data_IF_570647673684
#
_entry.id   IF_570647673684
#
_cell.length_a   1.000
_cell.length_b   1.000
_cell.length_c   1.000
_cell.angle_alpha   90.00
_cell.angle_beta   90.00
_cell.angle_gamma   90.00
#
_symmetry.space_group_name_H-M   'P 1'
#
loop_
_entity.id
_entity.type
_entity.pdbx_description
1 polymer ?
#
# COMPACT_ATOMS: atom_id res chain seq x y z
N UNK A 1 4.14 -27.85 -20.62
CA UNK A 1 2.84 -27.23 -20.07
C UNK A 1 3.13 -25.52 -20.63
N UNK A 2 2.06 -25.20 -21.58
CA UNK A 2 2.26 -23.62 -21.81
C UNK A 2 2.94 -22.46 -20.74
N UNK A 3 4.18 -21.91 -20.79
CA UNK A 3 4.14 -20.91 -20.03
C UNK A 3 3.08 -19.90 -20.05
N UNK A 4 2.32 -19.45 -18.59
CA UNK A 4 1.59 -18.52 -18.76
C UNK A 4 1.82 -17.58 -17.81
N UNK A 5 1.44 -16.42 -17.95
CA UNK A 5 1.32 -14.88 -17.22
C UNK A 5 0.27 -14.34 -16.73
N UNK A 6 0.27 -13.55 -15.95
CA UNK A 6 -0.42 -12.92 -15.24
C UNK A 6 -0.58 -11.00 -15.66
N UNK A 7 -0.93 -10.78 -16.61
CA UNK A 7 -0.65 -9.18 -16.92
C UNK A 7 -2.09 -8.54 -15.67
N UNK A 8 -1.23 -7.15 -15.49
CA UNK A 8 -2.20 -6.25 -14.57
C UNK A 8 -3.16 -5.52 -16.21
N UNK A 9 -4.73 -6.21 -16.11
CA UNK A 9 -5.81 -5.50 -16.74
C UNK A 9 -6.48 -4.33 -16.10
N UNK A 10 -6.37 -4.15 -15.12
CA UNK A 10 -6.98 -3.04 -14.51
C UNK A 10 -6.63 -2.45 -13.17
N UNK A 11 -6.51 -1.47 -12.70
CA UNK A 11 -6.38 -0.55 -11.73
C UNK A 11 -7.14 0.24 -11.37
N UNK A 12 -7.52 0.68 -9.67
CA UNK A 12 -8.22 1.52 -9.39
C UNK A 12 -7.73 1.98 -7.93
N UNK A 13 -8.21 3.26 -7.38
CA UNK A 13 -7.93 3.59 -6.10
C UNK A 13 -9.03 4.33 -5.31
N UNK A 14 -9.13 4.09 -3.66
CA UNK A 14 -9.75 4.69 -3.55
C UNK A 14 -9.27 5.50 -2.11
N UNK A 15 -9.55 7.31 -2.19
CA UNK A 15 -8.90 7.54 -1.25
C UNK A 15 -10.13 8.31 -0.42
N UNK A 16 -9.91 8.34 1.41
CA UNK A 16 -10.72 9.23 1.72
C UNK A 16 -11.79 10.75 1.28
N UNK A 17 -12.56 11.35 1.31
CA UNK A 17 -12.59 13.00 1.19
C UNK A 17 -11.77 13.97 2.32
N UNK A 18 -11.60 13.39 3.55
CA UNK A 18 -11.27 14.29 4.62
C UNK A 18 -9.76 14.42 4.44
N UNK A 19 -9.02 15.37 4.63
CA UNK A 19 -7.69 15.74 4.07
C UNK A 19 -7.28 16.37 5.23
N UNK A 20 -6.03 15.53 6.11
CA UNK A 20 -5.32 16.41 7.03
C UNK A 20 -4.29 17.08 6.52
N UNK A 21 -3.84 18.48 6.65
CA UNK A 21 -3.06 18.89 6.44
C UNK A 21 -1.72 19.04 7.71
N UNK A 22 -0.58 19.79 7.22
CA UNK A 22 0.53 19.83 8.06
C UNK A 22 0.03 21.19 8.92
N UNK A 23 -0.33 21.74 8.50
CA UNK A 23 -1.10 23.07 9.23
C UNK A 23 -1.64 22.34 10.42
N UNK A 24 -2.91 21.41 9.99
CA UNK A 24 -3.91 21.21 10.50
C UNK A 24 -3.14 20.61 11.84
N UNK A 25 -2.10 19.71 11.97
CA UNK A 25 -1.41 19.14 12.51
C UNK A 25 -0.59 19.77 13.55
N UNK A 26 -0.22 20.90 13.46
CA UNK A 26 0.59 22.20 13.94
C UNK A 26 -0.13 22.39 15.12
N UNK A 27 -1.90 22.37 14.84
CA UNK A 27 -2.77 22.70 15.82
C UNK A 27 -2.99 22.28 17.08
N UNK A 28 -2.05 20.85 17.04
CA UNK A 28 -1.84 20.04 18.34
C UNK A 28 -0.81 19.69 18.55
N UNK A 29 0.16 19.20 17.81
CA UNK A 29 1.56 18.76 17.80
C UNK A 29 2.52 20.12 17.65
N UNK A 30 3.69 19.68 18.74
CA UNK A 30 5.14 20.82 18.22
C UNK A 30 5.49 20.40 16.69
N UNK A 31 5.03 21.06 16.02
CA UNK A 31 5.62 20.54 14.51
C UNK A 31 5.50 21.65 13.78
N UNK A 32 5.78 21.95 12.53
CA UNK A 32 5.47 23.11 11.14
C UNK A 32 5.61 22.20 10.12
N UNK A 33 4.72 22.73 8.92
CA UNK A 33 4.77 22.34 7.65
C UNK A 33 6.35 22.26 7.23
N UNK A 34 6.93 23.25 7.67
CA UNK A 34 8.36 23.21 6.33
C UNK A 34 9.08 21.79 7.64
N UNK A 35 9.22 21.77 8.73
CA UNK A 35 9.67 19.95 9.22
C UNK A 35 9.42 19.64 8.96
N UNK A 36 8.13 19.29 8.74
CA UNK A 36 7.34 18.11 8.36
C UNK A 36 7.39 17.62 6.61
N UNK A 37 7.75 18.76 5.68
CA UNK A 37 8.04 18.65 4.43
C UNK A 37 9.58 18.40 3.86
N UNK A 38 10.25 19.17 4.68
CA UNK A 38 11.57 18.45 4.52
C UNK A 38 12.45 17.62 5.11
N UNK A 39 11.48 16.81 5.66
CA UNK A 39 11.81 15.24 6.24
C UNK A 39 11.36 14.07 5.52
N UNK A 40 10.10 14.56 5.33
CA UNK A 40 9.31 13.77 4.48
C UNK A 40 8.82 13.69 3.43
N UNK A 41 8.97 14.75 3.01
CA UNK A 41 8.11 15.26 1.50
C UNK A 41 6.61 15.33 1.61
N UNK A 42 6.22 15.17 2.71
CA UNK A 42 4.36 15.16 3.00
C UNK A 42 4.04 16.01 3.40
N UNK A 43 3.11 16.70 2.60
CA UNK A 43 2.27 18.26 2.53
C UNK A 43 0.69 17.45 3.26
N UNK A 44 0.07 16.55 3.29
CA UNK A 44 -1.51 16.06 3.61
C UNK A 44 -1.29 14.60 3.62
N UNK A 45 -2.61 14.28 4.22
CA UNK A 45 -2.85 12.89 4.33
C UNK A 45 -3.95 12.55 4.48
N UNK A 46 -5.06 11.41 3.91
CA UNK A 46 -6.23 11.49 4.06
C UNK A 46 -6.68 10.49 5.25
N UNK A 47 -7.76 10.58 5.77
CA UNK A 47 -8.28 10.16 6.89
C UNK A 47 -9.75 9.46 7.25
N UNK A 48 -9.67 8.44 6.72
CA UNK A 48 -11.22 7.27 6.64
C UNK A 48 -11.90 7.92 7.74
N UNK A 49 -13.25 8.06 7.21
CA UNK A 49 -14.69 7.97 7.73
C UNK A 49 -15.30 6.33 7.88
N UNK A 50 -14.48 5.52 7.04
CA UNK A 50 -15.29 4.18 7.25
C UNK A 50 -13.79 3.78 7.03
N UNK A 51 -14.82 2.19 7.37
CA UNK A 51 -13.73 0.76 7.00
C UNK A 51 -12.44 0.70 6.18
N UNK A 52 -11.50 -0.20 6.25
CA UNK A 52 -10.96 -0.56 5.49
C UNK A 52 -11.38 -1.17 4.49
N UNK A 53 -12.12 -2.13 4.65
CA UNK A 53 -12.99 -2.81 3.48
C UNK A 53 -13.90 -2.20 3.05
N UNK A 54 -14.36 -0.92 3.16
CA UNK A 54 -15.25 -0.18 2.41
C UNK A 54 -14.32 0.35 0.96
N UNK A 55 -13.19 1.29 1.51
CA UNK A 55 -11.75 1.88 0.82
C UNK A 55 -11.63 1.03 -0.10
N UNK A 56 -11.16 -0.69 0.28
CA UNK A 56 -10.80 -2.02 -0.34
C UNK A 56 -12.03 -2.28 -1.77
N UNK A 57 -12.89 -2.20 -1.12
CA UNK A 57 -14.17 -2.05 -1.99
C UNK A 57 -14.41 -1.36 -3.37
N UNK A 58 -14.37 -0.09 -2.95
CA UNK A 58 -14.23 1.23 -3.68
C UNK A 58 -12.98 0.80 -4.77
N UNK A 59 -11.69 0.90 -4.75
CA UNK A 59 -10.74 0.58 -5.08
C UNK A 59 -10.40 -1.07 -6.05
N UNK A 60 -11.81 -1.55 -5.77
CA UNK A 60 -12.08 -2.88 -6.61
C UNK A 60 -12.76 -2.25 -7.30
N UNK A 61 -13.81 -1.96 -7.40
CA UNK A 61 -15.06 -1.90 -8.28
C UNK A 61 -13.94 -1.07 -9.37
N UNK A 62 -13.54 0.41 -9.14
CA UNK A 62 -12.56 1.69 -10.29
C UNK A 62 -11.90 -0.46 -10.94
N UNK A 63 -10.73 -1.13 -10.34
CA UNK A 63 -10.17 -2.04 -11.15
C UNK A 63 -10.81 -3.09 -11.99
N UNK A 64 -12.16 -3.36 -11.15
CA UNK A 64 -12.69 -4.61 -12.29
C UNK A 64 -13.26 -3.54 -13.90
N UNK A 65 -14.01 -2.46 -13.13
CA UNK A 65 -14.14 -1.52 -14.83
C UNK A 65 -13.79 -1.33 -15.59
N UNK A 66 -12.09 -1.03 -14.94
CA UNK A 66 -11.02 -0.82 -15.31
C UNK A 66 -10.95 -1.84 -16.63
N UNK A 67 -10.77 -2.98 -16.20
CA UNK A 67 -10.42 -4.33 -16.65
C UNK A 67 -11.17 -4.32 -17.74
N UNK A 68 -12.56 -4.04 -17.47
CA UNK A 68 -13.50 -4.71 -18.50
C UNK A 68 -13.99 -5.85 -18.41
N UNK A 69 -13.56 -6.41 -16.64
CA UNK A 69 -14.11 -8.03 -16.90
C UNK A 69 -15.12 -7.78 -15.73
N UNK A 70 -15.87 -8.80 -16.20
CA UNK A 70 -17.16 -9.29 -14.86
C UNK A 70 -16.91 -9.86 -13.33
N UNK A 71 -17.52 -9.03 -12.47
CA UNK A 71 -17.10 -9.33 -11.06
C UNK A 71 -17.20 -11.15 -11.21
N UNK A 72 -18.20 -11.79 -11.35
CA UNK A 72 -18.04 -13.13 -11.19
C UNK A 72 -17.15 -13.81 -12.28
N UNK A 73 -16.61 -13.33 -13.18
CA UNK A 73 -14.87 -14.01 -13.58
C UNK A 73 -13.50 -13.90 -12.77
N UNK A 74 -14.03 -13.22 -11.46
CA UNK A 74 -12.72 -13.23 -10.63
C UNK A 74 -12.51 -14.37 -9.53
N UNK A 75 -11.89 -15.20 -9.68
CA UNK A 75 -11.39 -16.58 -9.03
C UNK A 75 -10.24 -16.17 -7.87
N UNK A 76 -9.67 -15.01 -7.80
CA UNK A 76 -9.22 -14.88 -6.34
C UNK A 76 -9.35 -13.36 -5.85
N UNK A 77 -9.23 -13.47 -4.95
CA UNK A 77 -8.97 -11.81 -3.92
C UNK A 77 -8.06 -12.45 -3.11
N UNK A 78 -7.01 -11.35 -3.06
CA UNK A 78 -6.10 -10.96 -2.08
C UNK A 78 -6.23 -9.65 -1.48
N UNK A 79 -6.22 -9.35 -0.05
CA UNK A 79 -6.36 -7.86 0.30
C UNK A 79 -5.00 -7.86 0.93
N UNK A 80 -3.47 -7.19 1.26
CA UNK A 80 -2.87 -6.91 1.21
C UNK A 80 -3.38 -5.72 2.81
N UNK A 81 -3.15 -5.85 4.08
CA UNK A 81 -3.70 -5.04 4.93
C UNK A 81 -2.90 -5.19 6.03
N UNK A 82 -2.67 -4.19 6.66
CA UNK A 82 -2.02 -4.60 8.35
C UNK A 82 -3.26 -4.15 9.43
N UNK A 83 -4.49 -3.47 8.85
CA UNK A 83 -5.46 -2.55 9.55
C UNK A 83 -6.90 -3.39 8.85
N UNK A 84 -6.71 -4.64 9.21
CA UNK A 84 -8.04 -5.20 9.12
C UNK A 84 -9.33 -4.83 9.49
N UNK A 85 -10.47 -4.71 9.30
CA UNK A 85 -11.68 -4.29 10.36
C UNK A 85 -11.81 -5.54 11.51
N UNK A 86 -11.60 -6.44 11.35
CA UNK A 86 -11.72 -7.73 12.21
C UNK A 86 -10.49 -8.84 12.09
N UNK A 87 -10.24 -9.58 13.07
CA UNK A 87 -9.45 -10.02 12.93
C UNK A 87 -9.94 -11.85 12.23
N UNK A 88 -11.26 -11.98 12.31
CA UNK A 88 -11.82 -12.85 12.23
C UNK A 88 -13.24 -12.22 11.70
N UNK A 89 -13.92 -12.54 10.34
CA UNK A 89 -13.28 -13.15 9.10
C UNK A 89 -12.59 -12.04 8.83
N UNK A 90 -11.96 -12.51 7.43
CA UNK A 90 -11.31 -11.88 6.74
C UNK A 90 -11.60 -10.44 6.16
N UNK A 91 -10.84 -9.64 5.73
CA UNK A 91 -11.88 -8.14 4.63
C UNK A 91 -11.88 -8.97 3.74
N UNK A 92 -11.05 -9.99 2.57
CA UNK A 92 -11.00 -10.31 1.39
C UNK A 92 -12.38 -10.92 1.10
N UNK A 93 -12.88 -11.52 2.59
CA UNK A 93 -14.09 -12.22 2.04
C UNK A 93 -15.62 -11.23 2.73
N UNK A 94 -15.18 -9.80 2.84
CA UNK A 94 -15.88 -9.03 3.57
C UNK A 94 -15.91 -8.01 1.89
N UNK A 95 -15.13 -7.89 1.35
CA UNK A 95 -14.80 -7.40 -0.19
C UNK A 95 -15.23 -8.65 -1.37
N UNK A 96 -15.44 -9.32 -1.23
CA UNK A 96 -16.19 -10.44 -1.75
C UNK A 96 -17.61 -10.19 -1.59
N UNK A 97 -18.61 -9.87 -0.72
CA UNK A 97 -19.49 -10.02 -0.37
C UNK A 97 -20.00 -8.69 -0.61
N UNK A 98 -19.41 -7.35 -0.83
CA UNK A 98 -20.00 -6.11 -1.53
C UNK A 98 -19.94 -6.15 -2.75
N UNK A 99 -19.01 -7.22 -3.14
CA UNK A 99 -18.78 -6.96 -4.81
C UNK A 99 -19.48 -7.74 -5.74
N UNK A 100 -20.46 -8.71 -4.81
CA UNK A 100 -21.39 -9.56 -5.21
C UNK A 100 -20.49 -11.02 -6.05
N UNK A 101 -19.77 -11.00 -6.01
CA UNK A 101 -18.76 -11.96 -6.47
C UNK A 101 -19.04 -13.65 -5.76
N UNK A 102 -20.17 -14.86 -6.37
CA UNK A 102 -20.38 -15.77 -5.97
C UNK A 102 -19.26 -16.76 -5.64
N UNK A 103 -18.27 -16.48 -5.85
CA UNK A 103 -17.54 -17.93 -5.85
C UNK A 103 -16.02 -17.25 -6.23
N UNK A 104 -14.90 -17.22 -5.17
CA UNK A 104 -13.51 -16.57 -5.32
C UNK A 104 -13.21 -17.57 -3.97
N UNK A 105 -11.72 -17.54 -4.24
CA UNK A 105 -10.87 -17.96 -3.40
C UNK A 105 -10.39 -16.43 -2.49
N UNK A 106 -10.76 -16.29 -1.60
CA UNK A 106 -10.46 -15.24 -0.63
C UNK A 106 -9.86 -14.64 0.64
N UNK A 107 -8.95 -14.46 0.95
CA UNK A 107 -7.80 -13.92 1.90
C UNK A 107 -7.07 -12.90 2.56
N UNK A 108 -6.79 -12.71 3.49
CA UNK A 108 -5.43 -11.40 3.46
C UNK A 108 -4.47 -11.51 3.78
N UNK A 109 -3.38 -10.77 3.49
CA UNK A 109 -2.20 -11.06 3.23
C UNK A 109 -1.55 -10.04 4.28
N UNK A 110 -0.78 -9.96 5.60
CA UNK A 110 -0.60 -9.16 5.55
C UNK A 110 1.58 -9.72 6.05
N UNK A 111 2.08 -8.40 5.29
CA UNK A 111 3.50 -8.10 4.55
C UNK A 111 3.63 -6.18 5.17
N UNK A 112 2.95 -5.64 6.19
CA UNK A 112 2.50 -4.89 6.77
C UNK A 112 2.74 -3.70 5.14
N UNK A 113 3.57 -2.66 4.65
CA UNK A 113 3.46 -2.12 3.64
C UNK A 113 4.50 -2.36 2.77
N UNK A 114 4.93 -3.77 2.76
CA UNK A 114 5.47 -4.71 1.44
C UNK A 114 4.43 -5.38 0.91
N UNK A 115 3.20 -5.53 1.70
CA UNK A 115 1.98 -6.67 1.47
C UNK A 115 1.41 -6.35 0.28
N UNK A 116 1.38 -5.05 -1.01
CA UNK A 116 0.85 -5.28 -1.71
C UNK A 116 1.49 -6.08 -2.62
N UNK A 117 2.96 -6.03 -2.84
CA UNK A 117 4.13 -6.75 -3.47
C UNK A 117 4.18 -7.72 -3.14
N UNK A 118 4.27 -8.71 -2.06
CA UNK A 118 3.69 -10.29 -1.78
C UNK A 118 2.45 -10.68 -2.32
N UNK A 119 1.35 -9.74 -2.41
CA UNK A 119 0.12 -9.99 -2.73
C UNK A 119 0.18 -10.39 -4.45
N UNK A 120 0.65 -9.50 -4.72
CA UNK A 120 1.30 -9.46 -6.27
C UNK A 120 2.00 -11.04 -6.54
N UNK A 121 2.81 -11.09 -6.00
CA UNK A 121 3.63 -12.43 -6.33
C UNK A 121 3.14 -13.11 -5.85
N UNK A 122 2.63 -13.50 -5.04
CA UNK A 122 1.28 -14.95 -4.63
C UNK A 122 0.36 -14.79 -5.52
N UNK A 123 -0.23 -13.88 -5.88
CA UNK A 123 -1.59 -13.84 -7.13
C UNK A 123 -0.83 -14.52 -8.60
N UNK A 124 0.17 -14.12 -8.80
CA UNK A 124 1.01 -13.91 -9.77
C UNK A 124 1.57 -16.00 -10.19
N UNK A 125 2.18 -16.23 -8.89
CA UNK A 125 2.09 -17.59 -8.92
C UNK A 125 1.16 -18.63 -8.65
N UNK A 126 0.06 -18.17 -8.01
CA UNK A 126 -1.27 -19.10 -7.78
C UNK A 126 -1.90 -18.79 -9.39
N UNK A 127 -1.46 -17.90 -9.96
CA UNK A 127 -2.42 -18.41 -11.51
C UNK A 127 -1.92 -19.25 -12.35
N UNK A 128 0.08 -18.52 -12.32
CA UNK A 128 0.29 -19.46 -12.88
C UNK A 128 -0.23 -21.30 -12.84
N UNK A 129 0.13 -21.62 -11.33
CA UNK A 129 -0.18 -23.13 -11.04
C UNK A 129 -1.36 -23.50 -11.58
N UNK A 130 -2.67 -22.48 -11.76
CA UNK A 130 -4.02 -23.00 -11.22
C UNK A 130 -5.17 -22.82 -12.28
N UNK A 131 -5.72 -22.86 -12.54
CA UNK A 131 -7.06 -22.56 -13.65
C UNK A 131 -7.60 -21.36 -13.19
N UNK A 132 -7.13 -20.50 -12.34
CA UNK A 132 -7.44 -18.99 -11.99
C UNK A 132 -6.96 -18.05 -12.89
N UNK A 133 -8.20 -17.21 -14.06
CA UNK A 133 -8.40 -16.16 -14.86
C UNK A 133 -8.18 -15.33 -14.12
N UNK A 134 -8.71 -14.82 -13.77
CA UNK A 134 -8.46 -13.16 -12.97
C UNK A 134 -8.71 -13.67 -11.40
N UNK A 135 -7.44 -12.55 -11.03
CA UNK A 135 -6.53 -12.39 -9.65
C UNK A 135 -7.54 -10.73 -9.07
N UNK A 136 -7.42 -10.16 -7.93
CA UNK A 136 -7.88 -8.88 -7.79
C UNK A 136 -6.93 -8.78 -6.67
N UNK A 137 -6.09 -8.06 -6.55
CA UNK A 137 -4.47 -7.54 -5.40
C UNK A 137 -5.30 -6.09 -5.26
N UNK A 138 -5.68 -6.19 -4.17
CA UNK A 138 -5.69 -5.13 -2.95
C UNK A 138 -4.39 -4.70 -1.62
N UNK A 139 -4.35 -3.53 -2.13
CA UNK A 139 -3.68 -2.68 -1.11
C UNK A 139 -4.75 -2.06 -0.43
N UNK A 140 -4.73 -2.01 0.83
CA UNK A 140 -5.61 -1.23 1.63
C UNK A 140 -5.94 -1.20 3.02
N UNK A 141 -5.64 0.54 3.71
CA UNK A 141 -4.96 0.51 5.22
C UNK A 141 -6.41 1.71 5.65
N UNK A 142 -6.44 1.90 7.28
CA UNK A 142 -6.51 2.87 7.72
C UNK A 142 -5.94 2.80 8.79
N UNK A 143 -4.39 3.26 9.12
CA UNK A 143 -3.34 3.81 9.86
C UNK A 143 -3.72 4.43 10.28
N UNK A 144 -4.47 5.64 10.45
CA UNK A 144 -5.01 6.88 11.53
C UNK A 144 -5.39 6.09 12.54
N UNK A 145 -6.30 4.70 12.28
CA UNK A 145 -6.63 3.97 13.48
C UNK A 145 -5.53 3.60 14.72
N UNK A 146 -4.08 3.42 14.47
CA UNK A 146 -3.12 2.58 15.19
C UNK A 146 -2.08 4.38 15.56
N UNK A 147 -2.27 5.43 15.64
CA UNK A 147 -1.75 5.97 15.84
C UNK A 147 -2.10 7.04 17.29
N UNK A 148 -0.98 6.78 17.81
CA UNK A 148 -0.79 7.68 19.08
C UNK A 148 -0.61 9.01 18.35
N UNK A 149 -1.71 10.36 18.29
CA UNK A 149 -1.84 11.49 17.80
C UNK A 149 -1.18 12.57 18.85
N UNK A 150 0.02 11.84 19.49
CA UNK A 150 0.09 12.80 20.61
C UNK A 150 1.87 12.37 19.88
N UNK A 151 2.63 11.50 19.45
CA UNK A 151 3.45 11.34 19.04
C UNK A 151 3.93 11.90 17.72
N UNK A 152 4.85 12.79 17.86
CA UNK A 152 4.87 13.52 16.27
C UNK A 152 5.56 12.65 15.06
N UNK A 153 6.80 11.30 15.77
CA UNK A 153 7.13 11.30 14.92
C UNK A 153 6.43 10.12 14.40
N UNK A 154 5.78 9.43 14.54
CA UNK A 154 4.87 8.50 13.56
C UNK A 154 3.04 9.38 13.19
N UNK A 155 2.37 10.43 14.13
CA UNK A 155 1.29 11.16 13.52
C UNK A 155 1.57 11.83 12.84
N UNK A 156 2.74 12.10 12.02
CA UNK A 156 3.21 13.20 10.75
C UNK A 156 3.50 12.33 9.77
N UNK A 157 3.08 11.16 9.56
CA UNK A 157 3.88 10.50 7.99
C UNK A 157 2.04 9.44 7.85
N UNK A 158 1.20 9.00 8.67
CA UNK A 158 0.59 8.20 7.66
C UNK A 158 -0.63 8.36 7.32
N UNK A 159 -1.58 7.72 6.45
CA UNK A 159 -2.19 8.36 6.03
C UNK A 159 -3.35 6.96 5.50
N UNK A 160 -4.35 7.21 5.35
CA UNK A 160 -5.56 5.84 5.16
C UNK A 160 -5.89 6.17 3.42
N UNK A 161 -5.95 4.27 2.77
CA UNK A 161 -6.53 4.92 1.35
C UNK A 161 -6.44 3.26 1.22
N UNK A 162 -6.72 3.12 -0.55
CA UNK A 162 -6.93 2.05 -1.03
C UNK A 162 -6.38 1.80 -2.70
N UNK A 163 -5.68 1.40 -3.21
CA UNK A 163 -5.47 0.48 -4.32
C UNK A 163 -5.34 -0.88 -4.72
N UNK A 164 -6.02 -0.84 -5.89
CA UNK A 164 -6.61 -2.61 -6.57
C UNK A 164 -5.74 -2.51 -7.88
N UNK A 165 -5.37 -3.96 -8.15
CA UNK A 165 -5.34 -4.43 -9.79
C UNK A 165 -6.26 -5.34 -9.98
N UNK A 166 -6.89 -5.53 -11.27
CA UNK A 166 -7.04 -6.67 -11.76
C UNK A 166 -5.63 -7.53 -12.58
N UNK A 167 -5.45 -8.64 -12.47
CA UNK A 167 -4.49 -9.87 -12.93
C UNK A 167 -5.49 -10.23 -13.92
N UNK A 168 -5.25 -10.73 -15.47
CA UNK A 168 -5.20 -11.68 -16.29
C UNK A 168 -4.67 -12.54 -16.49
N UNK A 169 -4.82 -13.76 -16.51
CA UNK A 169 -4.12 -14.89 -17.67
C UNK A 169 -3.84 -14.58 -18.79
N UNK A 170 -2.22 -14.65 -19.24
CA UNK A 170 -2.29 -14.37 -20.77
C UNK A 170 -1.35 -15.30 -20.86
N UNK A 171 -0.84 -15.59 -22.20
CA UNK A 171 0.27 -16.14 -22.82
C UNK A 171 1.66 -15.17 -23.51
N UNK A 172 1.50 -13.65 -23.04
CA UNK A 172 2.10 -12.71 -23.87
C UNK A 172 2.82 -12.41 -22.53
N UNK A 173 4.35 -12.47 -22.55
CA UNK A 173 5.14 -12.06 -21.68
C UNK A 173 4.99 -10.54 -20.82
N UNK A 174 4.16 -10.46 -20.23
CA UNK A 174 4.02 -9.20 -19.29
C UNK A 174 3.29 -9.45 -18.35
N UNK A 175 3.08 -8.56 -17.22
CA UNK A 175 3.17 -8.75 -16.29
C UNK A 175 4.17 -8.72 -14.73
N UNK A 176 4.01 -9.38 -13.88
CA UNK A 176 5.39 -9.50 -12.90
C UNK A 176 6.16 -10.50 -13.19
N UNK A 177 7.27 -9.93 -13.89
CA UNK A 177 8.04 -11.58 -14.82
C UNK A 177 9.19 -11.81 -13.59
N UNK A 178 9.47 -11.06 -12.48
CA UNK A 178 10.86 -11.75 -11.24
C UNK A 178 10.27 -10.52 -10.18
N UNK A 179 10.62 -11.27 -9.37
CA UNK A 179 10.45 -10.71 -7.59
C UNK A 179 11.05 -11.49 -6.94
N UNK A 180 11.80 -10.77 -5.74
CA UNK A 180 12.52 -10.57 -4.49
C UNK A 180 12.25 -10.12 -3.49
N UNK A 181 11.55 -11.30 -2.78
CA UNK A 181 10.96 -10.77 -1.34
C UNK A 181 11.49 -11.54 0.11
N UNK A 182 11.67 -10.45 0.96
CA UNK A 182 12.24 -11.10 1.92
C UNK A 182 11.94 -10.36 3.31
N UNK A 183 12.37 -11.17 4.51
CA UNK A 183 12.49 -10.45 5.91
C UNK A 183 13.00 -10.48 6.76
N UNK A 184 13.59 -9.47 7.53
CA UNK A 184 14.32 -9.21 7.75
C UNK A 184 13.97 -9.62 9.82
N UNK A 185 13.82 -10.35 10.48
CA UNK A 185 13.37 -10.91 11.41
C UNK A 185 14.18 -10.10 13.11
N UNK A 186 15.55 -9.94 12.27
CA UNK A 186 16.12 -9.40 13.85
C UNK A 186 15.34 -7.70 14.05
N UNK A 187 15.17 -7.09 12.90
CA UNK A 187 14.84 -5.91 12.96
C UNK A 187 12.92 -6.24 13.01
N UNK A 188 12.84 -6.74 13.88
CA UNK A 188 10.76 -6.84 14.27
C UNK A 188 10.71 -5.66 14.89
N UNK A 189 11.11 -5.75 16.06
CA UNK A 189 10.55 -4.44 17.04
C UNK A 189 10.70 -3.36 16.77
N UNK A 190 11.69 -2.58 15.64
CA UNK A 190 11.88 -0.95 15.65
C UNK A 190 11.12 -0.74 14.25
N UNK A 191 9.55 -1.55 14.36
CA UNK A 191 8.75 -0.85 13.26
C UNK A 191 7.64 -1.99 14.15
N UNK A 192 6.87 -1.98 15.02
CA UNK A 192 5.36 -2.84 15.52
C UNK A 192 4.28 -1.98 16.03
N UNK A 193 3.22 -2.80 16.11
CA UNK A 193 2.15 -2.04 17.31
C UNK A 193 2.18 -3.74 18.10
N UNK A 194 2.61 -3.00 19.00
CA UNK A 194 2.82 -4.02 20.54
C UNK A 194 1.53 -4.38 20.46
N UNK A 195 1.54 -5.57 21.32
CA UNK A 195 0.16 -5.97 22.47
C UNK A 195 -1.28 -5.83 21.62
N UNK A 196 -1.13 -6.09 20.28
CA UNK A 196 -2.18 -6.82 19.63
C UNK A 196 -2.45 -7.70 19.15
N UNK A 197 -3.62 -8.40 18.90
CA UNK A 197 -3.87 -9.72 18.69
C UNK A 197 -3.71 -10.56 20.24
N UNK A 198 -3.11 -12.16 20.03
CA UNK A 198 -2.84 -12.73 21.74
C UNK A 198 -2.20 -12.35 23.03
N UNK A 199 -0.97 -11.30 22.17
CA UNK A 199 -0.42 -10.98 22.83
C UNK A 199 -0.97 -9.82 24.12
N UNK A 200 -1.94 -9.20 23.52
CA UNK A 200 -2.97 -8.67 24.49
C UNK A 200 -3.29 -8.83 25.55
N UNK A 201 -2.77 -8.19 27.04
CA UNK A 201 -3.79 -8.43 28.16
C UNK A 201 -5.47 -8.43 28.19
N UNK A 202 -6.31 -8.50 27.87
CA UNK A 202 -7.88 -8.57 27.51
C UNK A 202 -8.35 -7.96 28.77
N UNK A 203 -7.65 -8.10 30.00
CA UNK A 203 -7.91 -7.88 31.21
C UNK A 203 -7.49 -6.33 31.70
N UNK A 204 -6.39 -5.24 30.96
CA UNK A 204 -5.63 -4.46 31.25
C UNK A 204 -6.49 -3.64 31.02
N UNK A 205 -6.95 -2.49 31.58
CA UNK A 205 -7.49 -1.48 32.20
C UNK A 205 -6.97 -0.47 30.56
N UNK A 206 -5.84 -0.21 30.14
CA UNK A 206 -4.98 0.27 29.12
C UNK A 206 -5.72 -0.35 27.69
N UNK A 207 -6.96 -1.26 27.66
CA UNK A 207 -7.52 -2.06 26.68
C UNK A 207 -8.09 -0.74 25.61
N UNK A 208 -7.26 -0.58 24.29
CA UNK A 208 -7.61 0.85 23.41
C UNK A 208 -7.03 1.62 23.14
N UNK A 209 -5.65 1.44 23.96
CA UNK A 209 -4.35 2.44 23.62
C UNK A 209 -3.05 1.82 22.70
N UNK A 210 -2.90 1.65 21.51
CA UNK A 210 -2.34 1.08 20.53
C UNK A 210 -1.27 2.12 19.94
N UNK A 211 -0.39 1.98 19.62
CA UNK A 211 0.57 2.30 19.05
C UNK A 211 2.05 2.20 18.32
N UNK A 212 2.05 2.82 17.30
CA UNK A 212 3.57 2.17 16.73
C UNK A 212 5.06 2.77 17.47
N UNK A 213 5.66 1.45 17.78
CA UNK A 213 7.00 1.57 17.87
C UNK A 213 8.01 1.76 16.73
N UNK A 214 8.38 3.39 16.42
CA UNK A 214 9.22 3.82 15.32
C UNK A 214 10.57 3.92 15.85
N UNK A 215 11.40 3.50 15.35
CA UNK A 215 12.97 4.01 15.51
C UNK A 215 13.37 4.01 14.10
N UNK A 216 13.12 5.14 13.90
CA UNK A 216 13.24 5.69 12.44
C UNK A 216 14.46 5.69 11.48
N UNK A 217 15.51 5.66 12.29
CA UNK A 217 16.91 5.67 11.84
C UNK A 217 17.55 4.94 11.66
N UNK A 218 16.70 3.41 12.47
CA UNK A 218 17.47 1.98 11.75
C UNK A 218 16.40 2.02 10.64
N UNK A 219 15.00 2.00 11.10
CA UNK A 219 14.06 1.94 9.73
C UNK A 219 14.31 2.22 8.54
N UNK A 220 15.20 3.56 8.61
CA UNK A 220 15.50 3.97 7.38
C UNK A 220 16.94 3.01 6.40
N UNK A 221 18.00 2.60 7.41
CA UNK A 221 19.37 2.44 7.41
C UNK A 221 18.55 1.00 6.31
N UNK A 222 18.00 0.05 7.10
CA UNK A 222 17.08 -1.79 7.10
C UNK A 222 16.55 -1.32 5.78
N UNK A 223 15.74 -0.30 5.55
CA UNK A 223 14.68 0.10 4.51
C UNK A 223 15.51 0.37 3.04
N UNK A 224 16.39 0.78 2.78
CA UNK A 224 17.31 1.46 1.60
C UNK A 224 18.02 0.10 1.66
N UNK A 225 18.89 -0.48 1.86
CA UNK A 225 19.76 -1.96 1.88
C UNK A 225 19.49 -2.78 1.26
N UNK A 226 17.60 -3.07 1.74
CA UNK A 226 16.82 -4.16 1.70
C UNK A 226 15.90 -3.93 0.32
N UNK A 227 15.38 -2.96 0.17
CA UNK A 227 15.01 -2.11 -1.27
C UNK A 227 16.05 -2.53 -2.34
N UNK A 228 16.99 -1.80 -2.46
CA UNK A 228 18.67 -1.53 -3.01
C UNK A 228 18.81 -3.22 -3.39
N UNK A 229 19.09 -3.84 -2.56
CA UNK A 229 19.88 -4.99 -2.80
C UNK A 229 18.74 -5.94 -3.23
N UNK A 230 17.47 -5.85 -3.14
CA UNK A 230 16.31 -6.68 -3.98
C UNK A 230 16.06 -6.17 -5.45
N UNK A 231 16.24 -5.02 -5.40
CA UNK A 231 15.79 -4.33 -6.58
C UNK A 231 17.28 -4.76 -7.61
N UNK A 232 18.57 -4.93 -7.19
CA UNK A 232 19.71 -5.39 -8.13
C UNK A 232 19.70 -6.33 -8.31
N UNK A 233 19.53 -6.95 -7.88
CA UNK A 233 18.98 -9.07 -7.76
C UNK A 233 18.07 -8.97 -8.75
N UNK A 234 17.00 -8.32 -8.48
CA UNK A 234 15.66 -8.39 -9.57
C UNK A 234 16.26 -7.87 -10.68
N UNK A 235 17.32 -6.77 -11.33
CA UNK A 235 17.50 -6.37 -12.18
C UNK A 235 18.33 -7.21 -13.32
N UNK A 236 19.31 -7.87 -12.45
CA UNK A 236 20.36 -8.97 -12.93
C UNK A 236 19.43 -10.31 -13.21
N UNK A 237 18.61 -10.76 -12.51
CA UNK A 237 17.97 -12.24 -13.18
C UNK A 237 16.91 -11.67 -14.47
N UNK A 238 16.45 -10.45 -14.29
CA UNK A 238 15.61 -9.81 -15.82
C UNK A 238 16.59 -9.87 -16.71
N UNK A 239 17.93 -9.59 -16.36
CA UNK A 239 18.60 -8.88 -17.31
C UNK A 239 18.76 -7.76 -17.86
N UNK A 240 18.19 -6.86 -17.16
CA UNK A 240 18.20 -5.31 -17.66
C UNK A 240 19.15 -4.46 -17.02
N UNK A 241 19.40 -3.36 -17.58
CA UNK A 241 20.07 -2.65 -16.98
C UNK A 241 19.38 -1.08 -16.55
N UNK A 242 19.79 -0.44 -15.94
CA UNK A 242 18.90 0.83 -14.85
C UNK A 242 18.49 1.94 -15.88
N UNK A 243 19.37 1.77 -17.15
CA UNK A 243 18.71 2.66 -18.05
C UNK A 243 17.63 1.85 -19.22
N UNK A 244 17.26 0.66 -19.13
CA UNK A 244 15.78 -0.05 -19.37
C UNK A 244 14.87 -0.04 -18.68
N UNK A 245 15.21 0.68 -17.02
CA UNK A 245 13.89 0.80 -16.52
C UNK A 245 13.14 2.43 -17.18
N UNK A 246 11.83 2.37 -17.29
CA UNK A 246 10.79 3.49 -17.67
C UNK A 246 10.58 4.02 -16.23
N UNK A 247 10.24 3.31 -15.65
CA UNK A 247 9.38 3.92 -14.08
C UNK A 247 9.63 2.84 -13.23
N UNK A 248 9.89 3.68 -11.84
CA UNK A 248 9.96 3.02 -10.76
C UNK A 248 8.59 3.59 -10.40
N UNK A 249 7.83 2.28 -9.13
CA UNK A 249 6.91 2.91 -8.73
C UNK A 249 7.55 2.06 -6.81
N UNK A 250 7.94 3.20 -6.40
CA UNK A 250 8.45 2.98 -4.93
C UNK A 250 7.45 2.48 -4.05
N UNK A 251 7.50 2.17 -2.87
CA UNK A 251 6.58 2.33 -1.58
C UNK A 251 6.99 3.89 -1.30
N UNK A 252 5.42 4.69 -0.86
CA UNK A 252 5.45 5.83 -0.28
C UNK A 252 5.61 6.23 1.07
N UNK A 253 6.89 5.68 1.60
CA UNK A 253 7.29 6.18 2.64
C UNK A 253 7.94 7.22 3.34
N UNK A 254 8.16 7.63 2.85
CA UNK A 254 9.23 9.03 3.12
C UNK A 254 10.02 9.25 1.69
N UNK A 255 10.46 10.42 0.86
CA UNK A 255 10.89 10.93 -0.47
C UNK A 255 12.76 10.86 0.02
N UNK A 256 13.34 10.83 1.20
CA UNK A 256 14.39 10.60 1.34
C UNK A 256 14.40 9.33 0.90
N UNK A 257 13.82 7.98 1.33
CA UNK A 257 13.97 6.68 1.07
C UNK A 257 13.99 6.51 -0.62
N UNK A 258 12.47 6.93 -1.27
CA UNK A 258 12.68 6.92 -2.27
C UNK A 258 14.19 7.29 -3.14
N UNK A 259 14.22 8.77 -2.91
CA UNK A 259 15.84 9.15 -3.45
C UNK A 259 16.97 8.07 -3.07
N UNK A 260 17.05 7.67 -2.00
CA UNK A 260 18.51 6.84 -1.83
C UNK A 260 18.10 5.30 -2.42
N UNK A 261 17.06 5.13 -2.49
CA UNK A 261 16.52 3.92 -3.31
C UNK A 261 16.68 4.01 -5.01
N UNK A 262 16.77 4.93 -5.47
CA UNK A 262 17.09 5.38 -6.67
C UNK A 262 18.65 5.30 -6.85
N UNK A 263 19.46 6.26 -6.33
CA UNK A 263 20.51 6.52 -5.82
C UNK A 263 21.81 4.93 -5.99
N UNK A 264 21.02 4.15 -5.08
CA UNK A 264 21.71 2.99 -4.65
C UNK A 264 21.43 1.81 -5.80
N UNK A 265 20.28 1.94 -6.78
CA UNK A 265 19.18 1.21 -7.75
C UNK A 265 20.24 1.67 -9.18
N UNK A 266 21.24 2.67 -9.13
CA UNK A 266 21.46 3.46 -9.97
C UNK A 266 20.47 4.12 -11.01
N UNK A 267 19.40 3.88 -10.93
CA UNK A 267 18.44 4.66 -11.68
C UNK A 267 17.99 6.05 -11.26
N UNK A 268 17.98 6.51 -12.88
CA UNK A 268 17.87 8.22 -12.50
C UNK A 268 16.34 8.87 -11.87
N UNK A 269 16.76 9.32 -10.66
CA UNK A 269 15.38 9.70 -9.65
C UNK A 269 14.43 10.77 -10.54
N UNK A 270 14.20 10.73 -11.67
CA UNK A 270 12.68 11.59 -12.14
C UNK A 270 12.40 10.42 -12.89
N UNK A 271 12.51 8.80 -12.96
CA UNK A 271 12.11 7.77 -13.37
C UNK A 271 11.47 7.39 -12.10
N UNK A 272 11.52 7.62 -10.93
CA UNK A 272 10.62 7.89 -9.80
C UNK A 272 8.98 8.35 -10.02
N UNK A 273 7.91 7.35 -9.74
CA UNK A 273 7.21 8.17 -9.89
C UNK A 273 6.61 8.55 -8.29
N UNK A 274 6.23 9.63 -7.73
CA UNK A 274 6.25 9.98 -6.67
C UNK A 274 4.69 11.15 -5.90
N UNK A 275 3.72 10.64 -5.28
CA UNK A 275 3.04 11.31 -4.71
C UNK A 275 2.45 10.88 -3.34
N UNK A 276 3.94 10.96 -2.35
CA UNK A 276 3.72 10.88 -1.01
C UNK A 276 3.45 12.16 -0.37
N UNK A 277 3.40 13.36 -1.27
CA UNK A 277 3.52 14.30 -0.51
C UNK A 277 1.57 14.79 -0.77
N UNK A 278 0.75 14.09 -1.30
CA UNK A 278 -0.84 14.15 -1.36
C UNK A 278 -1.68 13.22 -0.24
N UNK A 279 -0.60 11.82 -0.09
CA UNK A 279 -1.17 11.45 0.67
C UNK A 279 -0.74 10.48 2.15
N UNK A 280 0.53 11.09 2.32
CA UNK A 280 1.50 10.06 2.85
C UNK A 280 1.54 9.19 3.24
N UNK A 281 2.13 8.52 4.02
CA UNK A 281 2.37 6.79 4.01
C UNK A 281 1.14 6.43 4.30
N UNK A 282 0.64 5.53 3.33
CA UNK A 282 -0.72 4.55 3.24
C UNK A 282 -0.15 3.27 3.36
N UNK A 283 0.95 2.36 3.54
CA UNK A 283 1.44 1.31 3.73
C UNK A 283 1.53 0.01 2.47
N UNK A 284 0.58 -0.56 2.85
CA UNK A 284 0.38 -1.50 1.66
C UNK A 284 -0.27 -1.21 0.37
N UNK A 285 -1.59 0.62 0.43
CA UNK A 285 -1.96 0.93 -0.14
C UNK A 285 -1.14 1.98 -1.32
N UNK A 286 0.33 2.48 -0.95
CA UNK A 286 0.96 3.29 -1.41
C UNK A 286 1.31 2.73 -2.75
N UNK A 287 1.64 1.52 -3.50
CA UNK A 287 2.47 1.11 -4.27
C UNK A 287 0.94 1.26 -5.48
N UNK A 288 0.13 -0.01 -5.37
CA UNK A 288 -0.95 0.47 -5.97
C UNK A 288 -2.08 1.91 -6.42
N UNK A 289 -1.94 2.60 -5.28
CA UNK A 289 -2.12 4.31 -5.60
C UNK A 289 -0.98 4.66 -6.71
N UNK A 290 -0.14 4.68 -6.46
CA UNK A 290 0.83 5.08 -7.11
C UNK A 290 0.87 4.75 -8.74
N UNK A 291 0.79 3.58 -8.70
CA UNK A 291 0.46 2.96 -10.33
C UNK A 291 -0.73 3.74 -10.62
N UNK A 292 -1.97 3.38 -9.93
CA UNK A 292 -2.97 3.89 -10.62
C UNK A 292 -2.77 5.41 -11.02
N UNK A 293 -2.17 6.18 -10.24
CA UNK A 293 -1.84 7.68 -11.00
C UNK A 293 -0.41 7.74 -11.77
N UNK A 294 0.54 7.19 -11.70
CA UNK A 294 1.50 6.92 -12.92
C UNK A 294 0.75 6.71 -13.81
N UNK A 295 -0.58 5.68 -14.26
CA UNK A 295 -1.10 5.40 -15.46
C UNK A 295 -2.07 6.75 -16.08
N UNK A 296 -2.85 7.33 -15.17
CA UNK A 296 -3.55 8.60 -14.93
C UNK A 296 -2.89 9.70 -15.90
N UNK A 297 -1.58 9.83 -14.98
CA UNK A 297 -0.88 11.13 -15.44
C UNK A 297 -0.02 10.36 -16.92
N UNK A 298 0.10 8.90 -17.52
CA UNK A 298 0.80 8.57 -18.95
C UNK A 298 2.16 8.88 -18.48
N UNK A 299 2.72 8.51 -17.36
CA UNK A 299 3.59 7.99 -16.90
C UNK A 299 3.89 6.40 -17.47
N UNK A 300 3.58 6.15 -17.08
CA UNK A 300 3.42 4.40 -17.80
C UNK A 300 2.74 4.15 -19.34
N UNK A 301 3.58 3.66 -19.79
CA UNK A 301 3.19 3.80 -21.64
C UNK A 301 2.89 2.32 -21.93
N UNK A 302 2.74 1.72 -23.15
CA UNK A 302 2.74 0.88 -23.56
C UNK A 302 4.33 -0.43 -23.57
N UNK A 303 3.93 -1.25 -23.06
CA UNK A 303 5.68 -2.38 -22.98
C UNK A 303 6.69 -1.58 -22.18
N UNK A 304 6.28 -0.64 -20.94
CA UNK A 304 7.32 -0.17 -20.48
C UNK A 304 7.60 -0.73 -19.19
N UNK A 305 9.13 -0.80 -19.03
CA UNK A 305 9.78 -1.69 -17.84
C UNK A 305 9.72 -0.95 -16.69
N UNK A 306 9.03 -1.67 -15.69
CA UNK A 306 8.65 -1.13 -14.58
C UNK A 306 9.50 -1.78 -13.09
N UNK A 307 10.35 -1.00 -12.37
CA UNK A 307 10.67 -1.43 -11.16
C UNK A 307 10.14 -0.93 -10.08
N UNK A 308 9.38 -1.84 -9.31
CA UNK A 308 8.74 -2.02 -7.76
C UNK A 308 9.60 -2.10 -6.88
N UNK A 309 9.47 -1.63 -5.67
CA UNK A 309 9.84 -1.78 -4.37
C UNK A 309 9.46 -1.43 -2.86
N UNK A 310 9.28 -1.88 -2.09
CA UNK A 310 9.15 -1.80 -0.85
C UNK A 310 9.65 -2.28 0.33
N UNK A 311 9.07 -1.97 1.69
CA UNK A 311 9.99 -2.17 2.71
C UNK A 311 8.44 -1.65 3.71
N UNK A 312 8.84 -2.46 5.08
CA UNK A 312 7.83 -2.86 5.74
C UNK A 312 8.21 -3.32 7.07
N UNK A 313 6.72 -3.09 8.42
CA UNK A 313 7.56 -3.96 9.32
C UNK A 313 7.43 -5.29 8.75
N UNK A 314 8.33 -5.97 10.14
CA UNK A 314 8.82 -7.23 10.20
C UNK A 314 10.00 -8.15 10.44
N UNK A 315 11.00 -7.07 9.74
CA UNK A 315 10.72 -6.09 8.41
C UNK A 315 10.78 -6.91 7.24
N UNK A 316 9.77 -6.55 6.73
CA UNK A 316 9.61 -6.87 5.16
C UNK A 316 10.31 -6.49 4.07
N UNK A 317 11.08 -7.05 3.01
CA UNK A 317 11.15 -6.18 2.13
C UNK A 317 11.34 -6.58 0.59
N UNK A 318 10.96 -5.77 -0.35
CA UNK A 318 11.32 -6.21 -1.65
C UNK A 318 11.39 -5.50 -2.68
N UNK A 319 12.08 -6.37 -3.86
CA UNK A 319 11.39 -5.19 -5.60
C UNK A 319 10.56 -6.42 -6.46
N UNK A 320 10.19 -5.81 -7.34
CA UNK A 320 9.99 -6.76 -8.78
C UNK A 320 10.05 -5.84 -10.01
N UNK A 321 10.14 -6.91 -10.83
CA UNK A 321 10.12 -6.35 -12.07
C UNK A 321 8.81 -6.49 -12.60
N UNK A 322 8.08 -5.15 -13.91
CA UNK A 322 7.05 -5.49 -14.12
C UNK A 322 6.66 -4.82 -15.48
N UNK A 323 7.04 -5.92 -16.68
CA UNK A 323 6.61 -5.41 -18.18
C UNK A 323 5.30 -5.45 -18.04
N UNK A 324 5.10 -4.11 -18.64
CA UNK A 324 3.94 -3.26 -18.58
C UNK A 324 3.12 -4.05 -20.01
N UNK A 325 1.90 -4.07 -20.17
CA UNK A 325 1.04 -4.66 -21.12
C UNK A 325 0.90 -3.30 -22.11
N UNK A 326 0.09 -3.60 -23.22
CA UNK A 326 0.37 -2.50 -24.40
C UNK A 326 -1.29 -1.34 -24.02
N UNK A 327 -1.73 -2.06 -22.70
CA UNK A 327 -2.88 -1.16 -22.60
C UNK A 327 -2.88 -0.34 -20.93
N UNK A 328 -2.61 1.45 -21.32
CA UNK A 328 -2.68 1.81 -20.56
C UNK A 328 -3.78 2.74 -20.37
N UNK A 329 -5.17 2.00 -20.97
CA UNK A 329 -6.34 3.23 -21.04
C UNK A 329 -7.00 2.12 -20.48
N UNK A 330 -8.24 2.55 -19.40
CA UNK A 330 -9.29 2.01 -18.91
C UNK A 330 -10.45 1.58 -20.13
N UNK A 331 -10.76 0.13 -19.72
CA UNK A 331 -11.76 0.05 -20.59
C UNK A 331 -13.48 0.32 -20.29
N UNK A 332 -13.54 0.60 -19.40
CA UNK A 332 -14.71 1.29 -18.67
C UNK A 332 -14.28 1.63 -17.37
N UNK A 333 -15.22 2.45 -16.86
CA UNK A 333 -15.04 3.14 -15.43
C UNK A 333 -16.37 2.88 -14.44
N UNK A 334 -15.69 3.28 -13.15
CA UNK A 334 -17.19 2.59 -12.04
C UNK A 334 -17.54 4.08 -11.61
N UNK A 335 -18.60 4.33 -11.05
CA UNK A 335 -19.05 5.77 -10.13
C UNK A 335 -19.23 5.04 -8.83
N UNK A 336 -18.57 3.76 -8.60
CA UNK A 336 -18.24 3.61 -7.07
C UNK A 336 -17.39 4.69 -6.15
N UNK A 337 -18.32 5.25 -5.41
CA UNK A 337 -17.42 6.12 -4.15
C UNK A 337 -18.04 6.13 -2.52
N UNK A 338 -17.19 6.72 -1.88
CA UNK A 338 -17.51 6.16 -0.38
C UNK A 338 -18.59 7.16 -0.05
N UNK A 339 -19.11 6.56 1.21
CA UNK A 339 -20.30 7.34 1.91
C UNK A 339 -19.93 8.91 1.75
N UNK A 340 -20.86 9.91 2.12
CA UNK A 340 -20.74 11.63 1.67
C UNK A 340 -20.12 11.43 3.44
N UNK A 341 -19.01 12.84 3.57
CA UNK A 341 -18.78 12.73 4.61
C UNK A 341 -18.74 14.46 4.68
N UNK A 342 -19.12 14.55 5.48
CA UNK A 342 -19.33 16.29 6.21
C UNK A 342 -18.02 17.07 7.26
N UNK A 343 -17.87 15.71 7.74
CA UNK A 343 -16.53 16.04 8.83
C UNK A 343 -15.36 16.48 8.66
N UNK A 344 -14.76 17.33 8.90
CA UNK A 344 -13.01 17.38 8.57
C UNK A 344 -12.06 16.29 9.31
N UNK A 345 -10.95 16.32 8.89
CA UNK A 345 -10.17 15.32 9.54
C UNK A 345 -9.94 15.79 10.64
N UNK A 346 -9.81 16.52 11.02
CA UNK A 346 -10.02 16.97 12.78
C UNK A 346 -11.05 16.64 13.62
N UNK A 347 -12.46 16.89 12.86
CA UNK A 347 -13.58 16.10 13.75
C UNK A 347 -13.71 14.96 13.58
N UNK A 348 -12.62 13.95 12.62
CA UNK A 348 -12.76 12.51 12.33
C UNK A 348 -11.89 12.10 13.95
N UNK A 349 -10.74 12.81 13.99
CA UNK A 349 -9.50 12.35 14.43
C UNK A 349 -9.94 13.04 16.13
N UNK A 350 -10.70 13.79 16.74
CA UNK A 350 -11.12 14.54 17.76
C UNK A 350 -10.90 13.46 19.34
N UNK A 351 -11.67 12.42 18.79
CA UNK A 351 -12.04 11.72 19.88
C UNK A 351 -10.46 10.53 20.12
N UNK A 352 -10.01 10.65 19.30
CA UNK A 352 -8.65 9.90 18.93
C UNK A 352 -7.64 10.92 19.55
N UNK A 353 -7.51 11.86 19.41
CA UNK A 353 -6.76 12.96 19.91
C UNK A 353 -6.56 13.30 21.11
N UNK A 354 -7.60 13.54 22.02
CA UNK A 354 -8.25 13.40 23.36
C UNK A 354 -7.74 12.03 23.69
N UNK A 355 -8.24 11.26 23.44
CA UNK A 355 -7.94 9.42 24.29
C UNK A 355 -6.27 9.58 24.01
N UNK A 356 -5.81 9.80 23.05
CA UNK A 356 -4.32 10.05 23.48
C UNK A 356 -3.60 11.16 24.67
N UNK A 357 -4.22 12.12 24.33
CA UNK A 357 -3.86 13.37 25.34
C UNK A 357 -4.01 12.70 26.99
N UNK A 358 -5.17 12.08 27.48
CA UNK A 358 -5.53 11.54 28.55
C UNK A 358 -4.93 10.65 28.96
N UNK A 359 -4.11 9.53 27.60
CA UNK A 359 -2.85 8.52 28.23
C UNK A 359 -1.56 8.84 28.75
N UNK A 360 -1.28 10.16 27.91
CA UNK A 360 0.48 10.77 28.20
C UNK A 360 0.27 11.68 29.82
N UNK A 361 -1.07 11.65 30.38
CA UNK A 361 -1.36 12.25 32.02
C UNK A 361 -1.39 11.04 32.80
N UNK A 362 -1.29 9.91 32.31
CA UNK A 362 -1.45 8.92 33.61
C UNK A 362 -0.02 8.43 33.72
N UNK A 363 0.62 8.30 32.61
CA UNK A 363 2.50 8.40 32.59
C UNK A 363 3.02 8.75 33.26
#
# INVERSE_FOLDING_TARGET
MTQCYAEITGWGKCLPPATLSNHDLSTFLDTSDEWIQSRTGIEQRRISHVNTSDLATVAAKHAIACAGVSAEDIDLIIVATCSPDSLIPNIASKVQQNLAIPSAAAFDLNAACTGFLYGLETATRLMQASHYRHALVIGAERLSFYLDWTKRDTAVLFGDGAGAVVLSKTQQKVGLQDAQIGCDAQGRDILAVPKFGTSMDRFDADNGYWAFDFVGKEIFKRAVRGMGAAAQQVLARSGLTTEEIDVVIPHQANIRIIQTLCDLAGIAQDKAFVNIHRYGNTSAATMPIALCEALEQGRVKPNDELLVAAFGAGLTWGAGHIRWGERVTPKGTSDASLPACEQTALDLLKDAIEHCKKHQQVQ
#
